data_IF_568861578767
#
_entry.id   IF_568861578767
#
_cell.length_a   1.000
_cell.length_b   1.000
_cell.length_c   1.000
_cell.angle_alpha   90.00
_cell.angle_beta   90.00
_cell.angle_gamma   90.00
#
_symmetry.space_group_name_H-M   'P 1'
#
loop_
_entity.id
_entity.type
_entity.pdbx_description
1 polymer ?
#
# COMPACT_ATOMS: atom_id res chain seq x y z
N UNK A 1 -12.93 -11.37 12.24
CA UNK A 1 -11.85 -10.39 12.25
C UNK A 1 -11.03 -10.27 10.78
N UNK A 2 -11.27 -9.24 10.08
CA UNK A 2 -11.28 -9.44 8.33
C UNK A 2 -9.77 -8.96 8.31
N UNK A 3 -8.68 -10.10 7.04
CA UNK A 3 -7.94 -10.01 6.53
C UNK A 3 -7.84 -8.57 5.97
N UNK A 4 -6.71 -8.12 5.47
CA UNK A 4 -6.13 -7.01 4.29
C UNK A 4 -6.09 -7.28 3.31
N UNK A 5 -5.45 -6.29 2.66
CA UNK A 5 -4.83 -6.62 1.24
C UNK A 5 -4.55 -5.06 0.55
N UNK A 6 -3.51 -5.12 -0.04
CA UNK A 6 -2.79 -3.91 -0.45
C UNK A 6 -1.40 -3.77 -1.55
N UNK A 7 -1.38 -3.12 -2.24
CA UNK A 7 -0.75 -3.20 -3.42
C UNK A 7 0.68 -2.00 -3.14
N UNK A 8 2.04 -2.50 -3.46
CA UNK A 8 3.11 -1.60 -3.32
C UNK A 8 3.00 -1.28 -4.85
N UNK A 9 2.97 -0.53 -5.35
CA UNK A 9 3.25 0.02 -6.53
C UNK A 9 4.79 0.41 -6.57
N UNK A 10 5.41 0.32 -8.02
CA UNK A 10 6.72 -0.07 -8.36
C UNK A 10 6.98 0.84 -10.04
N UNK A 11 8.21 1.43 -9.76
CA UNK A 11 8.44 2.16 -10.66
C UNK A 11 10.10 2.14 -11.02
N UNK A 12 10.74 1.52 -11.72
CA UNK A 12 12.37 0.61 -11.57
C UNK A 12 12.77 0.36 -10.20
N UNK A 13 13.42 0.93 -9.48
CA UNK A 13 14.10 0.81 -8.52
C UNK A 13 13.55 1.65 -7.40
N UNK A 14 12.13 2.07 -7.43
CA UNK A 14 10.97 2.70 -6.51
C UNK A 14 10.00 2.63 -6.23
N UNK A 15 9.53 2.39 -4.99
CA UNK A 15 8.76 2.20 -4.23
C UNK A 15 7.51 3.43 -3.63
N UNK A 16 6.43 3.08 -4.17
CA UNK A 16 5.39 4.31 -3.44
C UNK A 16 5.09 3.93 -2.20
N UNK A 17 4.88 4.88 -1.24
CA UNK A 17 4.60 4.41 0.06
C UNK A 17 4.11 5.71 1.00
N UNK A 18 2.96 5.58 1.48
CA UNK A 18 1.81 6.17 2.11
C UNK A 18 2.28 6.89 3.40
N UNK A 19 2.18 7.65 4.18
CA UNK A 19 1.99 7.85 5.49
C UNK A 19 0.62 7.84 5.80
N UNK A 20 0.77 7.23 6.97
CA UNK A 20 -0.74 7.21 7.58
C UNK A 20 -1.26 8.25 8.73
N UNK A 21 -2.46 9.00 8.38
CA UNK A 21 -2.61 9.80 9.02
C UNK A 21 -2.68 10.22 10.38
N UNK A 22 -2.40 11.33 11.33
CA UNK A 22 -2.59 11.39 12.96
C UNK A 22 -3.91 10.68 13.67
N UNK A 23 -5.21 10.63 12.64
CA UNK A 23 -6.47 10.46 13.07
C UNK A 23 -6.65 9.39 13.09
N UNK A 24 -5.57 8.36 12.25
CA UNK A 24 -6.34 6.83 12.35
C UNK A 24 -5.44 6.28 12.98
N UNK A 25 -5.57 4.45 12.89
CA UNK A 25 -4.39 3.97 13.21
C UNK A 25 -2.94 3.87 12.91
N UNK A 26 -2.24 3.44 13.41
CA UNK A 26 -1.23 3.63 13.09
C UNK A 26 -0.42 5.06 12.49
N UNK A 27 -0.73 5.99 13.60
CA UNK A 27 -0.32 7.38 13.06
C UNK A 27 0.96 7.70 12.46
N UNK A 28 1.02 8.06 11.07
CA UNK A 28 2.34 8.58 10.95
C UNK A 28 3.24 7.38 10.32
N UNK A 29 2.80 6.15 10.43
CA UNK A 29 3.68 4.90 10.07
C UNK A 29 3.33 5.33 8.18
N UNK A 30 4.51 4.45 7.42
CA UNK A 30 4.52 4.72 6.17
C UNK A 30 4.09 3.17 5.55
N UNK A 31 3.57 3.19 4.92
CA UNK A 31 2.95 1.77 4.54
C UNK A 31 2.70 1.87 2.95
N UNK A 32 1.79 0.80 2.43
CA UNK A 32 1.30 1.02 1.10
C UNK A 32 0.09 1.23 1.18
N UNK A 33 -0.81 1.60 0.22
CA UNK A 33 -2.26 1.78 0.08
C UNK A 33 -2.53 0.60 0.40
N UNK A 34 -4.41 -0.01 1.00
CA UNK A 34 -4.51 -1.26 0.93
C UNK A 34 -5.51 -0.78 2.85
N UNK A 35 -5.71 -2.18 2.92
CA UNK A 35 -7.31 -2.42 3.84
C UNK A 35 -8.05 -3.28 4.38
N UNK A 36 -8.98 -3.54 4.31
CA UNK A 36 -9.67 -4.46 4.99
C UNK A 36 -10.64 -4.91 3.59
N UNK A 37 -10.36 -6.21 3.50
CA UNK A 37 -11.34 -6.84 2.39
C UNK A 37 -13.05 -7.22 2.91
N UNK A 38 -13.56 -6.83 2.10
CA UNK A 38 -15.22 -7.09 2.80
C UNK A 38 -15.53 -8.37 2.39
N UNK A 39 -16.47 -8.40 2.82
CA UNK A 39 -16.92 -10.20 3.27
C UNK A 39 -17.42 -10.73 1.60
N UNK A 40 -16.44 -11.61 1.34
CA UNK A 40 -16.71 -12.83 -0.07
C UNK A 40 -16.20 -11.84 -1.43
N UNK A 41 -15.13 -10.98 -0.91
CA UNK A 41 -14.32 -10.19 -1.67
C UNK A 41 -13.25 -11.00 -1.94
N UNK A 42 -12.60 -11.20 -3.41
CA UNK A 42 -11.36 -11.45 -3.86
C UNK A 42 -10.11 -10.51 -3.01
N UNK A 43 -9.36 -11.75 -2.91
CA UNK A 43 -7.73 -10.68 -2.38
C UNK A 43 -7.42 -9.48 -3.50
N UNK A 44 -7.36 -9.67 -4.54
CA UNK A 44 -6.78 -8.86 -5.56
C UNK A 44 -7.57 -7.36 -5.94
N UNK A 45 -8.97 -8.41 -5.61
CA UNK A 45 -10.33 -7.33 -6.27
C UNK A 45 -10.19 -6.33 -4.63
N UNK A 46 -9.83 -6.74 -3.79
CA UNK A 46 -10.27 -6.16 -2.34
C UNK A 46 -9.09 -4.95 -2.67
N UNK A 47 -7.81 -5.57 -2.96
CA UNK A 47 -6.47 -4.92 -3.13
C UNK A 47 -6.48 -3.54 -3.89
N UNK A 48 -7.27 -3.40 -5.57
CA UNK A 48 -7.44 -2.87 -5.96
C UNK A 48 -8.58 -1.88 -5.75
N UNK A 49 -9.71 -1.98 -5.17
CA UNK A 49 -10.45 -1.21 -4.24
C UNK A 49 -9.78 0.17 -3.60
N UNK A 50 -9.29 -0.77 -2.43
CA UNK A 50 -8.78 0.12 -1.50
C UNK A 50 -7.80 1.15 -1.99
N UNK A 51 -6.80 0.56 -3.30
CA UNK A 51 -5.87 1.05 -3.63
C UNK A 51 -6.47 2.40 -4.53
N UNK A 52 -7.81 2.64 -5.23
CA UNK A 52 -8.53 3.46 -6.17
C UNK A 52 -9.58 4.15 -5.04
N UNK A 53 -9.63 3.66 -3.85
CA UNK A 53 -10.33 4.81 -2.36
C UNK A 53 -9.26 5.24 -1.96
N UNK A 54 -8.14 5.43 -2.37
CA UNK A 54 -6.66 5.93 -1.05
C UNK A 54 -6.37 6.66 -2.04
N UNK A 55 -6.18 6.59 -3.32
CA UNK A 55 -5.21 7.34 -4.39
C UNK A 55 -5.91 8.07 -5.12
N UNK A 56 -7.05 7.51 -5.49
CA UNK A 56 -7.96 8.02 -6.90
C UNK A 56 -7.81 7.21 -8.47
N UNK A 57 -6.61 6.01 -7.93
CA UNK A 57 -5.88 6.12 -9.19
C UNK A 57 -6.73 4.40 -9.67
N UNK A 58 -6.93 4.19 -10.52
CA UNK A 58 -7.53 2.96 -10.87
C UNK A 58 -6.38 2.32 -11.93
N UNK A 59 -5.85 1.28 -11.58
CA UNK A 59 -4.87 -0.03 -12.09
C UNK A 59 -5.52 -1.15 -12.86
N UNK A 60 -5.33 -1.34 -13.99
CA UNK A 60 -5.97 -1.72 -15.57
C UNK A 60 -4.96 -3.04 -15.42
N UNK A 61 -3.96 -3.23 -14.91
CA UNK A 61 -3.39 -4.22 -15.41
C UNK A 61 -3.54 -5.45 -14.40
N UNK A 62 -3.11 -6.93 -14.25
CA UNK A 62 -2.31 -7.74 -13.14
C UNK A 62 -1.63 -7.47 -12.27
N UNK A 63 -2.24 -7.97 -11.06
CA UNK A 63 -1.24 -7.39 -9.96
C UNK A 63 -0.18 -9.03 -9.66
N UNK A 64 0.74 -8.56 -9.65
CA UNK A 64 1.57 -9.63 -8.74
C UNK A 64 1.58 -10.14 -7.68
N UNK A 65 1.32 -11.07 -6.95
CA UNK A 65 1.79 -11.55 -5.17
C UNK A 65 3.37 -11.59 -4.99
N UNK A 66 3.41 -10.46 -3.84
CA UNK A 66 4.42 -10.31 -3.38
C UNK A 66 4.59 -11.39 -2.03
N UNK A 67 4.04 -11.29 -1.11
CA UNK A 67 3.67 -11.78 -0.07
C UNK A 67 2.57 -12.39 0.85
N UNK A 68 2.35 -12.63 1.93
CA UNK A 68 1.55 -12.39 3.11
C UNK A 68 2.25 -11.99 4.45
N UNK A 69 2.09 -11.07 4.54
CA UNK A 69 2.46 -10.02 5.92
C UNK A 69 1.40 -10.33 7.08
N UNK A 70 2.03 -10.20 8.73
CA UNK A 70 1.29 -10.75 9.48
C UNK A 70 0.86 -8.80 9.88
N UNK A 71 -0.65 -9.14 10.47
CA UNK A 71 -1.25 -7.60 10.11
C UNK A 71 -2.18 -7.85 11.49
N UNK A 72 -1.54 -8.42 12.74
CA UNK A 72 -1.53 -8.39 13.45
C UNK A 72 -2.60 -9.22 14.62
N UNK A 73 -2.48 -10.19 15.29
CA UNK A 73 -2.97 -11.57 15.75
C UNK A 73 -3.34 -12.30 14.92
N UNK A 74 -4.23 -12.82 14.46
CA UNK A 74 -4.65 -13.58 13.35
C UNK A 74 -5.29 -13.03 11.73
N UNK A 75 -5.01 -11.43 11.63
CA UNK A 75 -5.33 -11.15 10.75
C UNK A 75 -3.85 -10.81 10.04
N UNK A 76 -4.26 -11.64 8.49
CA UNK A 76 -3.30 -11.41 7.07
C UNK A 76 -3.42 -10.25 6.13
N UNK A 77 -1.85 -9.63 6.07
CA UNK A 77 -2.19 -8.25 4.73
C UNK A 77 -1.37 -9.34 3.60
N UNK A 78 -2.13 -9.30 2.90
CA UNK A 78 -2.07 -9.84 1.05
C UNK A 78 -1.40 -8.29 0.79
N UNK A 79 -0.01 -8.73 0.28
CA UNK A 79 0.49 -7.93 -0.34
C UNK A 79 0.99 -8.35 -1.96
N UNK A 80 0.27 -7.27 -2.82
CA UNK A 80 0.67 -7.18 -4.00
C UNK A 80 1.72 -6.11 -4.70
N UNK A 81 1.82 -6.27 -5.87
CA UNK A 81 3.07 -5.62 -6.24
C UNK A 81 2.40 -4.98 -7.65
N UNK A 82 2.20 -3.83 -8.22
CA UNK A 82 1.93 -3.33 -9.68
C UNK A 82 3.49 -2.40 -10.46
N UNK A 83 4.01 -2.80 -11.72
CA UNK A 83 4.84 -1.62 -11.79
C UNK A 83 4.33 -1.39 -12.93
N UNK A 84 4.72 0.05 -12.69
CA UNK A 84 4.22 1.04 -13.77
C UNK A 84 5.34 1.59 -14.57
N UNK A 85 4.65 1.95 -16.19
CA UNK A 85 5.98 2.35 -16.46
C UNK A 85 6.69 4.06 -16.75
N UNK A 86 5.55 4.97 -16.20
CA UNK A 86 6.14 6.46 -15.83
C UNK A 86 6.14 6.67 -14.60
N UNK A 87 6.37 7.00 -13.55
CA UNK A 87 6.19 7.81 -12.30
C UNK A 87 5.10 8.16 -12.33
N UNK A 88 4.09 8.17 -11.38
CA UNK A 88 2.80 9.26 -10.94
C UNK A 88 2.91 9.94 -10.04
N UNK A 89 2.82 10.88 -9.57
CA UNK A 89 2.48 11.86 -8.50
C UNK A 89 0.82 11.36 -7.67
N UNK A 90 0.79 11.42 -6.58
CA UNK A 90 -0.47 11.05 -6.30
C UNK A 90 -1.20 12.03 -5.36
N UNK A 91 -2.11 12.69 -6.00
CA UNK A 91 -3.06 13.63 -5.80
C UNK A 91 -3.95 13.17 -4.61
N UNK A 92 -3.82 13.31 -3.48
CA UNK A 92 -4.78 12.70 -2.19
C UNK A 92 -5.90 13.45 -2.33
N UNK A 93 -6.06 14.79 -2.76
CA UNK A 93 -7.87 15.34 -2.52
C UNK A 93 -8.40 14.76 -3.59
N UNK A 94 -7.69 13.52 -4.55
CA UNK A 94 -8.37 12.55 -5.27
C UNK A 94 -8.78 11.16 -4.66
N UNK A 95 -8.26 11.01 -3.52
CA UNK A 95 -8.98 10.14 -2.77
C UNK A 95 -10.47 10.07 -2.12
N UNK A 96 -10.92 8.95 -1.75
CA UNK A 96 -12.37 8.82 -1.82
C UNK A 96 -12.36 8.21 -0.40
N UNK A 97 -11.66 8.49 0.73
CA UNK A 97 -11.05 7.80 2.11
C UNK A 97 -11.38 8.83 3.04
N UNK A 98 -11.59 9.84 2.07
CA UNK A 98 -11.48 10.71 3.60
C UNK A 98 -9.78 11.29 3.93
N UNK A 99 -9.20 10.87 3.51
CA UNK A 99 -7.73 11.33 3.79
C UNK A 99 -7.26 10.29 4.62
N UNK A 100 -7.05 8.84 4.23
CA UNK A 100 -6.63 7.73 5.62
C UNK A 100 -5.13 8.15 5.74
N UNK A 101 -4.24 9.02 4.92
CA UNK A 101 -3.03 9.14 4.64
C UNK A 101 -3.01 10.63 4.32
N UNK A 102 -1.54 11.40 5.21
CA UNK A 102 -1.18 12.44 4.99
C UNK A 102 -0.64 13.20 3.67
N UNK A 103 0.63 12.19 3.63
CA UNK A 103 1.26 12.37 2.26
C UNK A 103 1.58 10.95 1.19
N UNK A 104 2.02 10.87 0.39
CA UNK A 104 2.64 10.01 -0.20
C UNK A 104 4.20 9.67 -0.94
N UNK A 105 4.71 9.02 -1.25
CA UNK A 105 5.86 9.27 -1.68
C UNK A 105 7.07 8.30 -2.55
N UNK A 106 7.76 8.66 -3.66
CA UNK A 106 8.45 7.66 -4.23
C UNK A 106 9.69 7.13 -3.42
N UNK A 107 9.94 6.45 -2.96
CA UNK A 107 11.25 5.71 -2.14
C UNK A 107 12.55 4.39 -2.92
N UNK A 108 13.71 4.97 -2.97
CA UNK A 108 14.36 3.86 -3.15
C UNK A 108 14.25 2.93 -1.85
N UNK A 109 15.69 1.99 -1.85
CA UNK A 109 15.56 1.05 -0.30
C UNK A 109 16.66 2.01 0.64
N UNK A 110 17.37 2.83 -0.11
CA UNK A 110 18.23 3.94 0.49
C UNK A 110 17.80 4.85 1.08
N UNK A 111 16.34 5.57 0.26
CA UNK A 111 15.89 6.74 0.45
C UNK A 111 14.65 6.80 1.67
N UNK A 112 14.55 5.39 1.87
CA UNK A 112 13.23 5.16 2.94
C UNK A 112 12.98 5.95 3.96
N UNK A 113 11.83 6.41 4.44
CA UNK A 113 11.61 7.47 5.64
C UNK A 113 11.91 6.56 6.76
N UNK A 114 11.92 7.26 7.63
CA UNK A 114 11.86 6.68 8.80
C UNK A 114 10.42 6.22 9.01
N UNK A 115 10.26 5.06 10.08
CA UNK A 115 8.67 4.75 10.69
C UNK A 115 8.17 3.92 9.46
N UNK A 116 9.13 3.25 8.42
CA UNK A 116 8.44 2.17 7.62
C UNK A 116 7.38 0.93 8.59
N UNK A 117 6.60 0.70 7.96
CA UNK A 117 6.35 -0.93 8.44
C UNK A 117 7.46 -1.65 8.58
N UNK A 118 7.78 -2.42 9.73
CA UNK A 118 8.54 -3.13 9.63
C UNK A 118 8.75 -4.76 8.57
N UNK A 119 7.88 -5.37 8.55
CA UNK A 119 7.43 -6.32 7.49
C UNK A 119 7.70 -5.76 6.52
N UNK A 120 7.62 -4.64 5.96
CA UNK A 120 7.13 -4.05 5.01
C UNK A 120 8.96 -3.66 4.38
N UNK A 121 9.49 -3.05 5.54
CA UNK A 121 10.58 -2.76 5.25
C UNK A 121 11.90 -3.58 4.70
N UNK A 122 11.35 -4.53 5.59
CA UNK A 122 12.48 -6.11 5.14
C UNK A 122 12.33 -6.56 3.99
N UNK A 123 11.48 -6.51 3.47
CA UNK A 123 10.52 -6.93 2.04
C UNK A 123 11.23 -5.97 1.46
N UNK A 124 11.36 -4.51 1.16
CA UNK A 124 11.55 -3.78 0.35
C UNK A 124 13.30 -3.73 -0.05
N UNK A 125 13.95 -3.76 1.36
CA UNK A 125 15.22 -4.17 1.60
C UNK A 125 15.50 -5.80 0.86
N UNK A 126 15.00 -6.54 0.70
CA UNK A 126 15.44 -7.89 0.13
C UNK A 126 14.97 -7.69 -1.35
N UNK A 127 13.97 -7.04 -2.06
CA UNK A 127 13.48 -7.22 -3.19
C UNK A 127 14.17 -5.89 -4.45
N UNK A 128 14.75 -4.89 -3.31
CA UNK A 128 14.74 -3.79 -4.32
C UNK A 128 16.24 -3.44 -4.08
#
# INVERSE_FOLDING_TARGET
MGNCAGILLKYKNQCLLCKRSQGGSLPGVWSVPGGHLEKGERVEDGALREFREETGLVILGNLEYLATLNGGGRMKFYLFMYEIPRKIEIDLDQAMDGHEHDECGWFTKKTLPDNVERQLFLLINKLF
#
